data_IF_632186111644
#
_entry.id   IF_632186111644
#
_cell.length_a   1.000
_cell.length_b   1.000
_cell.length_c   1.000
_cell.angle_alpha   90.00
_cell.angle_beta   90.00
_cell.angle_gamma   90.00
#
_symmetry.space_group_name_H-M   'P 1'
#
loop_
_entity.id
_entity.type
_entity.pdbx_description
1 polymer ?
#
# COMPACT_ATOMS: atom_id res chain seq x y z
N UNK A 1 14.05 -20.58 6.70
CA UNK A 1 13.52 -19.74 5.96
C UNK A 1 12.61 -19.18 6.26
N UNK A 2 12.63 -17.64 6.09
CA UNK A 2 11.06 -16.83 6.82
C UNK A 2 9.75 -17.44 6.03
N UNK A 3 8.96 -17.39 6.68
CA UNK A 3 7.48 -17.61 6.12
C UNK A 3 7.20 -16.54 5.14
N UNK A 4 6.02 -17.49 4.13
CA UNK A 4 5.80 -16.51 3.02
C UNK A 4 4.66 -15.51 3.47
N UNK A 5 4.50 -14.54 3.12
CA UNK A 5 3.83 -13.20 3.15
C UNK A 5 2.38 -13.34 3.51
N UNK A 6 1.82 -14.82 2.82
CA UNK A 6 0.43 -15.31 2.76
C UNK A 6 0.17 -16.49 4.43
N UNK A 7 1.07 -16.82 4.67
CA UNK A 7 1.63 -17.46 6.28
C UNK A 7 1.83 -16.31 6.84
N UNK A 8 2.06 -15.42 6.92
CA UNK A 8 2.35 -13.94 8.03
C UNK A 8 1.42 -13.27 7.75
N UNK A 9 0.30 -13.36 7.15
CA UNK A 9 -1.29 -12.75 6.67
C UNK A 9 -2.16 -13.48 7.08
N UNK A 10 -1.42 -14.65 7.73
CA UNK A 10 -2.76 -15.74 7.74
C UNK A 10 -3.59 -15.62 9.28
N UNK A 11 -5.09 -15.80 9.74
CA UNK A 11 -5.68 -16.07 10.66
C UNK A 11 -6.08 -17.05 11.00
N UNK A 12 -6.18 -17.14 12.43
CA UNK A 12 -6.62 -18.19 13.63
C UNK A 12 -8.07 -17.67 13.58
N UNK A 13 -9.01 -18.50 13.22
CA UNK A 13 -10.57 -18.34 13.82
C UNK A 13 -10.57 -18.38 15.52
N UNK A 14 -11.25 -17.65 16.30
CA UNK A 14 -11.19 -17.54 17.65
C UNK A 14 -13.14 -18.16 17.37
N UNK A 15 -14.02 -17.50 16.83
CA UNK A 15 -15.39 -17.70 17.00
C UNK A 15 -15.74 -17.13 15.70
N UNK A 16 -17.11 -17.66 14.71
CA UNK A 16 -17.51 -17.33 13.74
C UNK A 16 -17.52 -15.81 13.27
N UNK A 17 -17.41 -14.57 14.45
CA UNK A 17 -17.18 -13.17 14.07
C UNK A 17 -15.60 -12.78 14.74
N UNK A 18 -14.69 -13.73 15.11
CA UNK A 18 -13.81 -13.26 15.72
C UNK A 18 -12.33 -13.85 15.37
N UNK A 19 -10.98 -13.10 15.11
CA UNK A 19 -9.95 -14.01 14.14
C UNK A 19 -8.93 -13.35 14.75
N UNK A 20 -7.71 -13.67 15.45
CA UNK A 20 -6.61 -13.38 15.80
C UNK A 20 -5.23 -13.57 14.34
N UNK A 21 -4.39 -12.41 14.12
CA UNK A 21 -3.66 -13.08 13.32
C UNK A 21 -2.40 -14.06 14.09
N UNK A 22 -2.17 -14.77 13.21
CA UNK A 22 -0.50 -15.88 13.60
C UNK A 22 0.43 -15.16 13.52
N UNK A 23 0.79 -13.89 13.19
CA UNK A 23 1.80 -13.62 13.77
C UNK A 23 1.77 -12.19 13.53
N UNK A 24 2.76 -11.58 14.31
CA UNK A 24 2.82 -9.93 14.32
C UNK A 24 3.35 -9.06 12.78
N UNK A 25 2.35 -8.05 12.95
CA UNK A 25 3.06 -7.05 12.00
C UNK A 25 4.20 -6.48 11.91
N UNK A 26 4.93 -6.28 10.93
CA UNK A 26 6.48 -5.74 10.83
C UNK A 26 6.43 -4.33 10.49
N UNK A 27 7.53 -3.78 10.71
CA UNK A 27 7.93 -2.10 10.31
C UNK A 27 8.32 -2.14 8.94
N UNK A 28 7.70 -1.12 8.16
CA UNK A 28 8.42 -0.57 6.83
C UNK A 28 9.40 0.65 7.11
N UNK A 29 10.40 0.96 7.59
CA UNK A 29 10.95 2.12 7.52
C UNK A 29 10.65 3.03 8.50
N UNK A 30 10.28 2.28 9.19
CA UNK A 30 9.81 3.45 10.65
C UNK A 30 10.78 3.29 11.60
N UNK A 31 11.56 3.92 12.45
CA UNK A 31 12.31 3.61 13.69
C UNK A 31 11.31 3.13 15.34
N UNK A 32 10.29 3.81 14.95
CA UNK A 32 9.42 3.63 16.02
C UNK A 32 9.03 2.35 16.17
N UNK A 33 8.17 1.53 16.85
CA UNK A 33 7.66 0.17 17.06
C UNK A 33 6.32 1.14 16.52
N UNK A 34 6.34 0.92 14.91
CA UNK A 34 4.60 1.12 14.41
C UNK A 34 5.12 0.22 13.22
N UNK A 35 3.73 -0.62 12.72
CA UNK A 35 3.48 -1.48 11.72
C UNK A 35 3.54 -0.95 10.65
N UNK A 36 3.99 -1.30 8.97
CA UNK A 36 3.57 -0.87 8.33
C UNK A 36 1.67 -0.72 7.93
N UNK A 37 1.36 -0.20 7.96
CA UNK A 37 -0.55 -0.22 7.54
C UNK A 37 -0.71 -1.53 7.15
N UNK A 38 -0.21 -1.74 5.17
CA UNK A 38 -0.92 -2.60 4.85
C UNK A 38 -0.83 -3.92 5.18
N UNK A 39 -0.29 -4.34 6.86
CA UNK A 39 -0.35 -5.56 7.47
C UNK A 39 -1.98 -5.66 7.96
N UNK A 40 -2.08 -4.68 8.83
CA UNK A 40 -4.02 -4.08 9.62
C UNK A 40 -4.38 -4.25 8.19
N UNK A 41 -4.29 -3.42 7.44
CA UNK A 41 -5.04 -3.44 5.76
C UNK A 41 -5.74 -5.11 5.55
N UNK A 42 -4.37 -6.19 5.28
CA UNK A 42 -4.79 -7.11 4.66
C UNK A 42 -5.19 -8.32 5.48
N UNK A 43 -4.79 -8.06 6.88
CA UNK A 43 -5.25 -9.49 8.06
C UNK A 43 -6.84 -8.46 7.73
N UNK A 44 -7.47 -7.15 8.18
CA UNK A 44 -8.58 -6.77 7.68
C UNK A 44 -9.38 -7.73 7.27
N UNK A 45 -9.15 -7.47 5.84
CA UNK A 45 -9.27 -7.71 3.84
C UNK A 45 -9.33 -9.51 4.14
N UNK A 46 -8.48 -9.89 4.66
CA UNK A 46 -8.37 -11.37 4.65
C UNK A 46 -9.87 -11.77 5.47
N UNK A 47 -9.69 -11.29 7.00
CA UNK A 47 -11.15 -11.59 7.82
C UNK A 47 -12.26 -11.76 7.06
N UNK A 48 -12.24 -10.10 6.59
CA UNK A 48 -13.82 -10.23 5.85
C UNK A 48 -14.33 -11.02 4.67
N UNK A 49 -13.05 -11.27 3.89
CA UNK A 49 -13.09 -12.20 2.89
C UNK A 49 -13.24 -13.77 3.46
N UNK A 50 -12.60 -13.96 4.51
CA UNK A 50 -13.18 -15.59 4.91
C UNK A 50 -14.51 -15.72 5.73
N UNK A 51 -14.86 -14.38 6.07
CA UNK A 51 -16.65 -14.49 6.71
C UNK A 51 -17.74 -13.99 5.59
N UNK A 52 -17.32 -13.89 4.16
CA UNK A 52 -18.42 -13.78 3.14
C UNK A 52 -18.15 -14.86 2.02
N UNK A 53 -20.07 -15.26 1.70
CA UNK A 53 -19.54 -16.42 0.74
C UNK A 53 -18.90 -16.61 -0.17
N UNK A 54 -18.42 -17.79 -0.84
CA UNK A 54 -17.29 -18.03 -1.39
C UNK A 54 -17.52 -17.12 -3.12
N UNK A 55 -19.14 -17.36 -3.55
CA UNK A 55 -18.96 -16.61 -4.60
C UNK A 55 -18.85 -15.56 -4.74
N UNK A 56 -19.43 -14.34 -3.96
CA UNK A 56 -18.78 -12.84 -3.81
C UNK A 56 -17.74 -12.37 -4.27
N UNK A 57 -17.58 -11.57 -4.83
CA UNK A 57 -16.04 -11.07 -5.02
C UNK A 57 -15.87 -9.39 -4.37
N UNK A 58 -14.90 -9.45 -3.92
CA UNK A 58 -14.46 -7.95 -3.19
C UNK A 58 -14.34 -7.18 -4.06
N UNK A 59 -15.31 -6.13 -3.97
CA UNK A 59 -15.35 -5.02 -4.91
C UNK A 59 -14.57 -3.66 -4.34
N UNK A 60 -14.68 -3.39 -2.99
CA UNK A 60 -14.53 -2.20 -2.61
C UNK A 60 -14.11 -2.01 -0.99
N UNK A 61 -13.16 -1.25 -0.34
CA UNK A 61 -12.75 -1.43 0.88
C UNK A 61 -12.36 0.01 1.23
N UNK A 62 -13.61 0.64 2.09
CA UNK A 62 -13.33 1.52 2.87
C UNK A 62 -12.99 1.73 4.04
N UNK A 63 -11.86 2.80 5.08
CA UNK A 63 -12.08 2.87 6.04
C UNK A 63 -10.92 3.67 6.97
N UNK A 64 -10.80 3.57 8.07
CA UNK A 64 -9.85 4.53 8.56
C UNK A 64 -8.83 3.29 9.40
N UNK A 65 -7.77 4.15 9.89
CA UNK A 65 -6.63 4.15 10.97
C UNK A 65 -7.24 4.83 11.93
N UNK A 66 -7.18 4.11 13.15
CA UNK A 66 -7.83 5.04 14.42
C UNK A 66 -5.83 5.05 15.47
N UNK A 67 -5.25 4.38 14.87
CA UNK A 67 -4.24 4.48 15.86
C UNK A 67 -2.52 3.64 15.13
N UNK A 68 -1.69 3.74 15.80
CA UNK A 68 -0.94 3.11 15.41
C UNK A 68 -0.93 1.64 16.02
N UNK A 69 -0.56 1.18 14.97
CA UNK A 69 -0.10 -0.36 14.90
C UNK A 69 1.07 -1.04 15.50
N UNK A 70 1.57 -1.79 16.91
CA UNK A 70 2.57 -2.31 17.42
C UNK A 70 3.08 -3.41 16.57
N UNK A 71 4.02 -3.52 16.35
CA UNK A 71 5.03 -4.29 15.65
C UNK A 71 4.99 -5.64 17.10
N UNK A 72 5.18 -5.48 18.25
CA UNK A 72 5.35 -6.71 19.35
C UNK A 72 3.73 -7.56 19.47
N UNK A 73 3.04 -7.32 18.96
CA UNK A 73 1.58 -7.79 19.51
C UNK A 73 0.80 -8.34 17.97
N UNK A 74 -0.40 -9.44 18.33
CA UNK A 74 -0.95 -9.64 17.34
C UNK A 74 -2.34 -8.31 17.21
N UNK A 75 -2.85 -8.83 16.03
CA UNK A 75 -3.62 -8.47 15.99
C UNK A 75 -5.53 -9.08 15.72
N UNK A 76 -6.40 -8.39 16.67
CA UNK A 76 -7.76 -8.87 16.45
C UNK A 76 -8.35 -8.57 15.50
N UNK A 77 -9.32 -8.81 14.85
CA UNK A 77 -10.55 -8.76 14.17
C UNK A 77 -11.52 -9.32 14.11
N UNK A 78 -13.17 -8.42 14.41
CA UNK A 78 -14.08 -8.56 14.99
C UNK A 78 -14.99 -7.95 13.47
N UNK A 79 -15.71 -9.26 12.97
CA UNK A 79 -16.71 -8.91 12.22
C UNK A 79 -18.12 -8.78 12.51
N UNK A 80 -18.65 -7.71 11.51
CA UNK A 80 -20.11 -7.07 12.14
C UNK A 80 -20.52 -7.56 10.36
N UNK A 81 -21.52 -8.30 10.55
CA UNK A 81 -22.66 -8.66 8.96
C UNK A 81 -23.59 -7.32 8.98
N UNK A 82 -23.18 -6.55 7.80
CA UNK A 82 -24.14 -5.47 7.79
C UNK A 82 -25.22 -5.39 6.90
N UNK A 83 -24.93 -6.31 5.86
CA UNK A 83 -25.96 -6.43 4.76
C UNK A 83 -25.72 -8.13 3.98
N UNK A 84 -26.95 -8.95 3.95
CA UNK A 84 -26.80 -10.64 2.93
C UNK A 84 -27.36 -10.34 1.98
N UNK A 85 -27.25 -9.92 1.08
CA UNK A 85 -28.86 -10.06 -0.31
C UNK A 85 -28.32 -11.06 -1.12
N UNK A 86 -29.32 -11.29 -2.20
CA UNK A 86 -28.43 -12.12 -3.46
C UNK A 86 -27.74 -11.63 -4.51
N UNK A 87 -27.49 -10.39 -4.34
CA UNK A 87 -26.29 -9.87 -5.11
C UNK A 87 -25.19 -9.22 -4.52
N UNK A 88 -25.65 -8.38 -3.33
CA UNK A 88 -24.85 -7.77 -2.63
C UNK A 88 -24.34 -8.51 -0.82
N UNK A 89 -22.88 -7.97 -0.67
CA UNK A 89 -22.72 -8.16 0.71
C UNK A 89 -21.81 -7.49 1.26
N UNK A 90 -22.01 -6.84 2.77
CA UNK A 90 -21.42 -5.96 3.03
C UNK A 90 -20.86 -6.30 4.30
N UNK A 91 -19.83 -6.33 4.89
CA UNK A 91 -18.96 -6.71 6.32
C UNK A 91 -18.36 -5.34 6.95
N UNK A 92 -18.72 -4.80 8.60
CA UNK A 92 -17.88 -3.91 8.98
C UNK A 92 -16.61 -5.09 9.52
N UNK A 93 -15.11 -4.86 9.70
CA UNK A 93 -14.96 -5.29 10.20
C UNK A 93 -13.62 -4.22 10.81
N UNK A 94 -13.52 -3.97 12.53
CA UNK A 94 -13.14 -3.40 13.69
C UNK A 94 -11.79 -4.65 14.05
N UNK A 95 -10.33 -3.87 13.54
CA UNK A 95 -9.24 -4.86 14.28
C UNK A 95 -8.92 -3.75 15.76
N UNK A 96 -8.04 -4.64 16.26
CA UNK A 96 -7.90 -4.01 17.91
C UNK A 96 -6.28 -4.77 18.27
N UNK A 97 -5.51 -4.42 19.12
CA UNK A 97 -4.72 -4.61 19.69
C UNK A 97 -4.94 -4.47 21.20
N UNK A 98 -4.00 -5.83 21.81
CA UNK A 98 -4.04 -5.20 23.20
C UNK A 98 -3.17 -4.31 24.15
N UNK A 99 -3.25 -3.33 24.50
CA UNK A 99 -2.05 -2.85 24.88
C UNK A 99 -1.60 -3.43 26.59
N UNK A 100 -0.60 -2.52 26.89
CA UNK A 100 0.13 -3.12 27.88
C UNK A 100 -0.73 -3.13 29.41
N UNK A 101 -1.63 -2.27 29.63
CA UNK A 101 -2.81 -2.56 30.93
C UNK A 101 -3.61 -3.53 30.43
N UNK A 102 -3.74 -4.33 28.98
CA UNK A 102 -4.51 -5.43 29.07
C UNK A 102 -5.79 -4.48 28.53
N UNK A 103 -6.29 -3.82 28.03
CA UNK A 103 -7.31 -3.31 27.29
C UNK A 103 -7.43 -3.45 25.35
N UNK A 104 -8.45 -3.24 24.82
CA UNK A 104 -8.12 -3.82 23.67
C UNK A 104 -8.61 -2.21 23.01
N UNK A 105 -7.42 -1.71 21.85
CA UNK A 105 -7.74 -0.24 21.24
C UNK A 105 -7.56 -1.01 19.99
N UNK A 106 -8.65 0.01 19.54
CA UNK A 106 -9.19 0.28 17.68
C UNK A 106 -8.04 0.49 16.90
N UNK A 107 -7.57 0.24 16.21
CA UNK A 107 -6.34 0.56 15.09
C UNK A 107 -6.89 0.81 14.06
N UNK A 108 -7.96 -0.23 13.46
CA UNK A 108 -8.70 0.18 11.96
C UNK A 108 -10.06 -0.25 12.05
N UNK A 109 -10.92 0.39 11.85
CA UNK A 109 -12.13 -0.12 11.13
C UNK A 109 -12.49 0.30 9.63
N UNK A 110 -12.54 -0.88 9.19
CA UNK A 110 -13.22 -0.92 7.87
C UNK A 110 -14.82 -1.09 7.50
N UNK A 111 -15.16 -0.60 5.99
CA UNK A 111 -16.45 -1.92 5.53
C UNK A 111 -15.56 -2.29 4.08
N UNK A 112 -16.00 -3.67 3.71
CA UNK A 112 -16.27 -4.30 2.79
C UNK A 112 -16.83 -4.86 1.90
N UNK A 113 -17.29 -4.06 0.84
CA UNK A 113 -18.18 -4.39 -0.17
C UNK A 113 -17.74 -6.03 -0.97
N UNK A 114 -18.89 -6.48 -1.06
CA UNK A 114 -18.91 -7.85 -2.09
C UNK A 114 -20.51 -7.96 -3.00
N UNK A 115 -19.95 -8.32 -4.07
CA UNK A 115 -20.72 -8.68 -5.03
C UNK A 115 -20.50 -9.63 -6.01
N UNK A 116 -21.63 -10.59 -6.25
CA UNK A 116 -21.67 -11.64 -6.89
C UNK A 116 -20.76 -11.53 -8.93
N UNK A 117 -20.38 -12.15 -9.17
CA UNK A 117 -20.32 -12.11 -10.86
C UNK A 117 -21.34 -11.62 -11.76
N UNK A 118 -21.39 -10.44 -11.98
CA UNK A 118 -22.42 -10.14 -13.00
C UNK A 118 -22.24 -11.25 -14.62
N UNK A 119 -23.18 -11.32 -15.04
CA UNK A 119 -23.18 -12.43 -15.97
C UNK A 119 -22.90 -11.75 -17.40
N UNK A 120 -23.32 -10.44 -17.57
CA UNK A 120 -23.01 -9.58 -18.14
C UNK A 120 -22.27 -8.13 -18.01
N UNK A 121 -21.52 -7.01 -18.65
CA UNK A 121 -20.88 -5.56 -18.48
C UNK A 121 -21.50 -5.20 -19.44
N UNK A 122 -22.68 -4.09 -19.48
CA UNK A 122 -22.60 -3.30 -19.95
C UNK A 122 -22.04 -2.23 -20.53
N UNK A 123 -20.83 -1.48 -20.32
CA UNK A 123 -19.51 -1.45 -20.92
C UNK A 123 -18.27 -1.72 -19.77
N UNK A 124 -17.65 -1.26 -20.64
CA UNK A 124 -15.98 -1.89 -19.91
C UNK A 124 -14.98 -1.01 -20.87
N UNK A 125 -14.30 -0.06 -19.75
CA UNK A 125 -13.33 0.64 -20.00
C UNK A 125 -12.83 0.80 -18.83
N UNK A 126 -11.49 1.18 -19.01
CA UNK A 126 -10.61 2.40 -18.07
C UNK A 126 -9.70 3.03 -18.53
N UNK A 127 -9.29 4.41 -17.87
CA UNK A 127 -8.28 5.25 -18.35
C UNK A 127 -6.57 4.79 -18.20
N UNK A 128 -6.37 4.68 -19.39
CA UNK A 128 -4.88 3.97 -19.25
C UNK A 128 -4.18 5.35 -17.84
N UNK A 129 -2.88 4.75 -17.78
CA UNK A 129 -1.83 5.09 -16.81
C UNK A 129 -1.76 6.84 -17.67
N UNK A 130 -1.22 8.33 -16.78
CA UNK A 130 -0.99 9.43 -17.20
C UNK A 130 -0.25 9.17 -18.05
N UNK A 131 0.89 8.87 -18.31
CA UNK A 131 2.14 8.62 -19.23
C UNK A 131 2.46 7.34 -19.47
N UNK A 132 3.30 7.15 -20.71
CA UNK A 132 4.04 6.17 -20.97
C UNK A 132 5.29 5.88 -20.08
N UNK A 133 4.87 4.60 -19.17
CA UNK A 133 6.11 3.77 -18.57
C UNK A 133 6.90 2.46 -19.57
N UNK A 134 8.26 2.58 -19.25
CA UNK A 134 9.02 0.92 -19.56
C UNK A 134 8.26 -0.22 -19.21
N UNK A 135 7.94 -0.97 -20.48
CA UNK A 135 7.89 -2.10 -19.86
C UNK A 135 8.72 -2.96 -18.60
N UNK A 136 8.34 -3.50 -17.91
CA UNK A 136 8.84 -4.68 -16.93
C UNK A 136 10.17 -4.73 -17.65
N UNK A 137 10.20 -5.88 -18.47
CA UNK A 137 11.26 -6.47 -19.27
C UNK A 137 12.29 -5.58 -19.56
N UNK A 138 12.48 -4.50 -19.60
CA UNK A 138 13.41 -3.42 -20.54
C UNK A 138 13.75 -2.30 -19.16
N UNK A 139 12.96 -3.05 -17.53
CA UNK A 139 13.62 -1.48 -16.65
C UNK A 139 15.05 -3.00 -16.05
N UNK A 140 15.89 -2.10 -15.64
CA UNK A 140 17.33 -2.41 -15.15
C UNK A 140 16.78 -3.28 -13.27
N UNK A 141 17.66 -4.48 -13.22
CA UNK A 141 17.20 -4.48 -11.85
C UNK A 141 17.72 -3.23 -10.76
N UNK A 142 16.90 -3.28 -9.58
CA UNK A 142 17.01 -2.30 -8.24
C UNK A 142 18.72 -1.91 -8.22
N UNK A 143 19.64 -3.36 -8.02
CA UNK A 143 20.74 -3.28 -8.07
C UNK A 143 22.14 -2.38 -9.14
N UNK A 144 21.18 -2.76 -10.24
CA UNK A 144 21.75 -2.36 -11.66
C UNK A 144 21.75 -0.18 -11.54
N UNK A 145 20.59 -0.10 -11.12
CA UNK A 145 20.06 1.33 -10.52
C UNK A 145 20.64 2.28 -9.88
N UNK A 146 21.01 1.66 -8.64
CA UNK A 146 21.71 1.63 -7.65
C UNK A 146 23.42 1.84 -7.93
N UNK A 147 23.84 0.77 -8.29
CA UNK A 147 25.17 1.04 -8.80
C UNK A 147 25.49 1.91 -9.79
N UNK A 148 24.21 2.85 -10.85
CA UNK A 148 24.71 3.80 -11.40
C UNK A 148 24.38 4.75 -11.13
N UNK A 149 23.67 4.90 -9.79
CA UNK A 149 23.37 6.09 -9.14
C UNK A 149 25.04 6.41 -8.25
N UNK A 150 25.33 5.54 -7.59
CA UNK A 150 26.67 5.66 -7.16
C UNK A 150 27.60 6.05 -8.03
N UNK A 151 28.19 5.48 -9.01
CA UNK A 151 29.14 5.62 -10.18
C UNK A 151 28.87 7.12 -10.28
N UNK A 152 27.78 7.54 -10.83
CA UNK A 152 26.89 9.03 -11.15
C UNK A 152 27.23 10.32 -9.99
N UNK A 153 27.86 9.32 -8.89
CA UNK A 153 28.06 10.35 -7.21
C UNK A 153 26.55 11.17 -6.78
N UNK A 154 25.57 10.49 -7.20
CA UNK A 154 23.82 10.78 -7.11
C UNK A 154 23.78 10.60 -5.65
N UNK A 155 24.45 9.43 -5.28
CA UNK A 155 23.78 8.94 -3.91
C UNK A 155 25.79 7.63 -3.10
N UNK A 156 25.57 7.89 -1.76
CA UNK A 156 26.76 7.35 -1.06
C UNK A 156 26.11 5.84 -0.97
N UNK A 157 26.86 4.84 -0.26
CA UNK A 157 26.39 3.26 -0.44
C UNK A 157 25.67 3.79 1.23
N UNK A 158 26.13 4.75 2.33
CA UNK A 158 25.21 4.82 3.37
C UNK A 158 23.70 4.46 3.28
N UNK A 159 23.26 5.96 1.57
CA UNK A 159 21.93 6.32 1.14
C UNK A 159 21.46 4.43 0.72
N UNK A 160 22.21 3.68 0.21
CA UNK A 160 21.57 2.27 -0.22
C UNK A 160 21.58 1.43 1.00
N UNK A 161 22.23 1.61 1.66
CA UNK A 161 22.37 0.42 3.10
C UNK A 161 20.88 0.82 3.82
N UNK A 162 20.89 2.62 4.19
CA UNK A 162 19.27 2.80 4.61
C UNK A 162 17.81 2.38 3.83
N UNK A 163 18.56 2.52 2.39
CA UNK A 163 17.10 2.28 1.63
C UNK A 163 16.67 0.94 1.58
N UNK A 164 17.80 -0.19 1.51
CA UNK A 164 17.80 -1.69 1.61
C UNK A 164 17.00 -1.83 2.81
N UNK A 165 17.34 -1.29 4.37
CA UNK A 165 16.99 -1.66 5.38
C UNK A 165 15.57 -1.32 5.54
N UNK A 166 15.09 0.27 4.70
CA UNK A 166 13.39 0.56 5.00
C UNK A 166 13.09 -0.25 3.92
N UNK A 167 13.16 -0.70 3.06
CA UNK A 167 12.18 -1.41 2.27
C UNK A 167 12.31 -2.83 1.79
N UNK A 168 13.36 -3.63 2.70
CA UNK A 168 13.88 -5.02 2.70
C UNK A 168 12.42 -5.82 2.88
N UNK A 169 11.72 -5.39 3.90
CA UNK A 169 10.25 -6.26 4.11
C UNK A 169 9.27 -6.30 2.89
N UNK A 170 9.47 -5.36 2.03
CA UNK A 170 8.49 -4.81 0.92
C UNK A 170 9.63 -5.81 -0.28
N UNK A 171 10.31 -5.76 -0.63
CA UNK A 171 11.88 -6.62 -1.11
C UNK A 171 11.49 -8.08 -1.43
N UNK A 172 11.60 -8.61 -0.04
CA UNK A 172 10.92 -9.97 0.56
C UNK A 172 9.82 -10.81 0.16
N UNK A 173 8.63 -9.78 -0.18
CA UNK A 173 8.27 -10.57 -0.71
C UNK A 173 6.97 -9.73 -2.01
N UNK A 174 8.05 -9.16 -2.95
CA UNK A 174 7.58 -8.71 -4.01
C UNK A 174 8.88 -8.59 -5.01
N UNK A 175 8.75 -9.02 -6.35
CA UNK A 175 9.07 -8.63 -7.24
C UNK A 175 9.20 -6.61 -7.84
N UNK A 176 9.83 -5.90 -7.47
CA UNK A 176 9.13 -4.33 -8.00
C UNK A 176 10.50 -4.14 -8.89
N UNK A 177 9.84 -3.67 -10.11
CA UNK A 177 10.39 -2.49 -10.61
C UNK A 177 10.12 -1.03 -10.93
N UNK A 178 10.85 -0.18 -10.55
CA UNK A 178 10.82 0.72 -10.35
C UNK A 178 10.72 1.86 -11.87
N UNK A 179 9.52 2.26 -11.78
CA UNK A 179 9.58 2.76 -13.67
C UNK A 179 11.09 3.96 -14.22
N UNK A 180 12.00 4.11 -14.75
CA UNK A 180 12.81 5.02 -14.64
C UNK A 180 12.33 5.84 -14.91
N UNK A 181 10.81 6.20 -15.80
CA UNK A 181 10.12 8.05 -15.78
C UNK A 181 9.85 8.42 -14.46
N UNK A 182 9.37 7.60 -13.37
CA UNK A 182 8.91 7.77 -12.26
C UNK A 182 10.00 8.44 -11.60
N UNK A 183 9.04 9.59 -10.51
CA UNK A 183 10.27 10.08 -9.54
C UNK A 183 11.06 9.25 -8.47
N UNK A 184 10.10 8.02 -7.59
CA UNK A 184 10.46 7.21 -7.11
C UNK A 184 11.62 6.85 -7.36
N UNK A 185 12.01 6.31 -8.50
CA UNK A 185 13.16 5.54 -8.99
C UNK A 185 14.42 6.44 -8.94
N UNK A 186 13.78 7.79 -9.65
CA UNK A 186 14.76 8.87 -9.99
C UNK A 186 15.79 9.13 -8.51
N UNK A 187 14.70 9.74 -7.86
CA UNK A 187 15.45 10.65 -6.42
C UNK A 187 15.43 9.45 -5.45
N UNK A 188 14.98 7.92 -5.70
CA UNK A 188 15.32 6.84 -4.80
C UNK A 188 14.24 7.58 -3.49
N UNK A 189 13.18 7.44 -3.69
CA UNK A 189 11.67 7.57 -2.84
C UNK A 189 11.91 9.17 -1.87
N UNK A 190 12.93 9.88 -3.02
CA UNK A 190 13.12 11.50 -1.79
C UNK A 190 14.72 10.95 -1.03
N UNK A 191 15.09 10.29 -0.64
CA UNK A 191 16.78 9.99 -0.11
C UNK A 191 17.14 10.83 -0.69
N UNK A 192 17.44 10.75 -2.40
CA UNK A 192 18.57 11.41 -3.13
C UNK A 192 17.78 12.45 -2.96
N UNK A 193 18.13 13.69 -2.35
CA UNK A 193 17.33 14.81 -1.97
C UNK A 193 18.30 15.80 -2.86
N UNK A 194 19.34 15.37 -3.37
CA UNK A 194 19.56 16.43 -4.40
C UNK A 194 19.57 16.40 -6.06
N UNK A 195 19.14 15.42 -6.27
CA UNK A 195 18.97 14.65 -7.66
C UNK A 195 17.92 15.23 -8.55
N UNK A 196 17.89 16.02 -9.52
CA UNK A 196 17.61 16.60 -10.43
C UNK A 196 16.32 15.62 -11.00
N UNK A 197 15.05 15.56 -10.79
CA UNK A 197 14.23 14.51 -11.12
C UNK A 197 13.85 15.41 -12.76
N UNK A 198 13.59 14.16 -13.93
CA UNK A 198 12.57 14.87 -15.41
C UNK A 198 11.47 15.61 -15.26
N UNK A 199 10.62 15.27 -13.94
CA UNK A 199 9.42 16.26 -13.81
C UNK A 199 9.40 17.25 -12.87
N UNK A 200 10.79 18.10 -12.33
CA UNK A 200 11.01 19.14 -11.70
C UNK A 200 10.58 20.35 -11.81
N UNK A 201 10.22 20.42 -13.62
CA UNK A 201 9.45 21.38 -14.14
C UNK A 201 7.97 21.60 -13.80
N UNK A 202 7.55 20.25 -13.41
CA UNK A 202 6.16 20.51 -13.23
C UNK A 202 5.41 20.72 -11.89
N UNK A 203 4.25 21.04 -11.76
CA UNK A 203 3.53 21.20 -10.75
C UNK A 203 2.97 19.87 -9.93
N UNK A 204 3.51 19.87 -8.32
CA UNK A 204 3.40 18.92 -7.51
C UNK A 204 2.00 17.57 -7.98
N UNK A 205 1.16 18.06 -8.44
CA UNK A 205 0.02 17.62 -8.62
C UNK A 205 -0.20 16.81 -10.17
N UNK A 206 0.94 17.26 -11.50
CA UNK A 206 1.15 16.44 -12.09
C UNK A 206 2.13 15.71 -12.35
N UNK A 207 3.13 15.70 -11.36
CA UNK A 207 4.30 14.59 -10.98
C UNK A 207 3.89 13.24 -10.75
N UNK A 208 4.53 12.12 -11.14
CA UNK A 208 4.00 10.98 -10.82
C UNK A 208 5.24 9.86 -10.75
N UNK A 209 4.96 9.09 -9.59
CA UNK A 209 5.95 7.93 -9.96
C UNK A 209 5.34 6.45 -9.92
N UNK A 210 5.66 5.66 -10.77
CA UNK A 210 5.26 4.60 -10.90
C UNK A 210 6.19 2.86 -10.72
N UNK A 211 5.68 2.35 -10.22
CA UNK A 211 6.51 0.91 -10.46
C UNK A 211 5.23 -0.37 -11.16
N UNK A 212 6.32 -1.64 -11.91
CA UNK A 212 5.85 -2.71 -11.82
C UNK A 212 6.70 -3.64 -10.56
N UNK A 213 5.04 -4.24 -10.52
CA UNK A 213 5.16 -5.26 -8.75
C UNK A 213 4.62 -6.98 -9.63
N UNK A 214 4.98 -7.82 -9.11
CA UNK A 214 4.46 -8.83 -8.83
C UNK A 214 4.69 -10.02 -7.41
N UNK A 215 3.83 -10.51 -7.29
CA UNK A 215 4.02 -11.51 -5.80
C UNK A 215 5.38 -12.31 -6.36
N UNK A 216 6.42 -12.81 -5.24
CA UNK A 216 7.59 -13.57 -5.30
C UNK A 216 6.93 -14.50 -5.42
N UNK A 217 6.29 -15.05 -3.93
CA UNK A 217 5.36 -16.44 -3.72
C UNK A 217 4.23 -16.37 -4.61
N UNK A 218 3.95 -18.02 -4.70
CA UNK A 218 2.72 -18.10 -5.76
C UNK A 218 1.09 -17.90 -4.75
N UNK A 219 0.31 -17.27 -5.37
CA UNK A 219 -0.92 -16.97 -4.52
C UNK A 219 -2.21 -18.31 -5.44
N UNK A 220 -2.50 -18.84 -4.89
CA UNK A 220 -3.13 -20.00 -4.81
C UNK A 220 -5.12 -19.92 -5.72
N UNK A 221 -5.06 -18.61 -4.71
CA UNK A 221 -6.21 -18.90 -4.35
C UNK A 221 -6.88 -17.48 -4.31
N UNK A 222 -8.36 -16.70 -4.53
CA UNK A 222 -8.69 -15.31 -4.41
C UNK A 222 -8.47 -14.45 -3.77
N UNK A 223 -8.65 -15.38 -2.30
CA UNK A 223 -9.05 -14.79 -0.66
C UNK A 223 -7.22 -14.36 -0.61
N UNK A 224 -6.18 -15.23 -1.26
CA UNK A 224 -4.57 -14.72 -1.24
C UNK A 224 -4.57 -13.38 -2.18
N UNK A 225 -4.85 -13.78 -3.36
CA UNK A 225 -4.59 -12.63 -4.37
C UNK A 225 -5.11 -11.37 -3.91
N UNK A 226 -6.43 -11.19 -3.16
CA UNK A 226 -7.30 -10.25 -2.76
C UNK A 226 -6.54 -9.75 -1.36
N UNK A 227 -5.87 -10.28 -0.45
CA UNK A 227 -5.30 -9.89 0.96
C UNK A 227 -4.01 -9.01 0.15
N UNK A 228 -3.50 -10.15 -0.51
CA UNK A 228 -1.66 -9.42 -0.97
C UNK A 228 -2.07 -8.15 -1.76
N UNK A 229 -3.30 -8.14 -2.39
CA UNK A 229 -3.52 -6.66 -3.43
C UNK A 229 -4.03 -5.69 -2.24
N UNK A 230 -4.75 -5.66 -0.79
CA UNK A 230 -4.71 -4.54 -0.16
C UNK A 230 -3.39 -5.07 0.51
N UNK A 231 -2.31 -5.26 1.01
CA UNK A 231 -1.47 -5.08 1.43
C UNK A 231 -0.38 -4.03 0.38
N UNK A 232 -0.50 -4.92 -0.81
CA UNK A 232 0.71 -3.71 -1.52
C UNK A 232 -0.14 -2.27 -2.13
N UNK A 233 -1.31 -2.28 -2.27
CA UNK A 233 -1.64 -1.30 -2.48
C UNK A 233 -1.95 -0.20 -1.57
N UNK A 234 -1.89 -0.37 -0.11
CA UNK A 234 -0.89 0.42 0.47
C UNK A 234 0.81 1.05 0.74
N UNK A 235 1.17 0.75 0.07
CA UNK A 235 2.43 1.09 -0.11
C UNK A 235 3.18 2.24 -0.98
N UNK A 236 3.66 3.10 -0.21
CA UNK A 236 4.17 4.31 -0.75
C UNK A 236 3.14 5.57 -0.94
N UNK A 237 2.02 5.29 -0.59
CA UNK A 237 0.97 6.61 -1.48
C UNK A 237 0.95 7.23 0.18
N UNK A 238 1.04 6.92 1.37
CA UNK A 238 1.28 8.34 2.28
C UNK A 238 2.16 8.76 2.48
N UNK A 239 3.19 8.71 1.68
CA UNK A 239 4.84 9.56 1.49
C UNK A 239 4.90 10.04 0.29
N UNK A 240 4.32 9.37 -0.67
CA UNK A 240 4.58 10.14 -1.92
C UNK A 240 4.73 11.77 -2.16
N UNK A 241 3.55 12.70 -1.74
CA UNK A 241 3.90 13.97 -2.03
C UNK A 241 5.50 14.49 -1.26
N UNK A 242 6.16 13.70 -0.49
CA UNK A 242 7.34 14.04 0.19
C UNK A 242 7.97 13.59 -1.26
N UNK A 243 7.98 12.81 -1.07
CA UNK A 243 9.12 11.77 -2.47
C UNK A 243 9.08 12.66 -3.69
N UNK A 244 7.80 12.95 -4.03
CA UNK A 244 7.63 14.44 -5.49
C UNK A 244 8.14 15.74 -5.18
N UNK A 245 8.68 15.78 -3.87
CA UNK A 245 9.01 17.04 -3.27
C UNK A 245 10.22 16.85 -3.21
N UNK A 246 11.43 15.74 -3.48
CA UNK A 246 13.10 15.67 -2.69
C UNK A 246 12.62 15.70 -1.54
N UNK A 247 11.62 15.08 -0.68
CA UNK A 247 12.12 14.74 0.60
C UNK A 247 11.33 13.42 1.10
N UNK A 248 12.10 12.84 2.21
CA UNK A 248 11.76 11.60 2.52
C UNK A 248 10.92 11.74 4.15
N UNK A 249 10.98 10.63 4.61
CA UNK A 249 10.32 10.44 5.57
C UNK A 249 11.01 11.06 6.97
N UNK A 250 12.13 11.25 6.91
CA UNK A 250 12.49 11.28 8.03
C UNK A 250 12.44 13.17 7.64
N UNK A 251 12.21 13.44 7.06
CA UNK A 251 11.60 15.51 7.03
C UNK A 251 10.56 15.86 7.39
N UNK A 252 9.50 14.87 7.66
CA UNK A 252 8.32 15.14 8.45
C UNK A 252 8.12 14.74 9.94
N UNK A 253 7.56 15.36 10.73
CA UNK A 253 7.50 14.60 12.30
C UNK A 253 6.30 13.94 12.35
N UNK A 254 5.44 13.47 11.63
CA UNK A 254 4.61 12.99 11.24
C UNK A 254 4.12 12.59 9.62
N UNK A 255 4.06 11.28 9.30
CA UNK A 255 3.13 11.05 7.85
C UNK A 255 2.88 9.34 8.24
N UNK A 256 1.81 9.85 8.23
CA UNK A 256 0.90 8.42 8.74
C UNK A 256 -0.46 8.29 7.80
N UNK A 257 -1.38 7.22 7.29
CA UNK A 257 -2.62 7.23 6.70
C UNK A 257 -3.07 7.42 7.70
N UNK A 258 -4.27 8.11 6.93
CA UNK A 258 -5.61 8.40 8.25
C UNK A 258 -6.73 7.72 7.64
N UNK A 259 -7.25 7.56 6.51
CA UNK A 259 -8.39 7.05 5.78
C UNK A 259 -7.91 6.69 4.18
N UNK A 260 -8.52 5.29 3.98
CA UNK A 260 -8.22 4.73 2.47
C UNK A 260 -9.63 4.57 2.01
N UNK A 261 -9.70 4.30 0.63
CA UNK A 261 -10.73 3.45 -0.15
C UNK A 261 -9.76 2.84 -1.81
N UNK A 262 -10.24 1.66 -1.53
CA UNK A 262 -9.61 0.23 -2.61
C UNK A 262 -10.90 0.43 -3.50
N UNK A 263 -10.70 0.01 -4.30
CA UNK A 263 -11.32 -0.22 -5.30
C UNK A 263 -10.95 -1.06 -6.28
N UNK A 264 -11.29 -2.71 -6.58
CA UNK A 264 -11.16 -3.29 -7.50
C UNK A 264 -12.20 -3.57 -8.46
N UNK A 265 -12.03 -3.69 -9.91
CA UNK A 265 -13.00 -3.26 -10.59
C UNK A 265 -13.11 -4.94 -11.56
N UNK A 266 -12.02 -5.23 -11.31
CA UNK A 266 -11.30 -7.45 -11.74
C UNK A 266 -11.96 -8.27 -10.70
N UNK A 267 -12.58 -9.22 -10.91
CA UNK A 267 -12.55 -10.34 -10.41
C UNK A 267 -11.46 -11.36 -10.68
N UNK A 268 -11.16 -10.92 -11.57
CA UNK A 268 -9.48 -11.90 -11.84
C UNK A 268 -8.37 -11.42 -11.29
N UNK A 269 -7.71 -10.76 -10.83
CA UNK A 269 -7.06 -10.15 -10.47
C UNK A 269 -5.90 -11.48 -10.00
N UNK A 270 -4.61 -11.35 -10.50
CA UNK A 270 -3.65 -12.36 -10.20
C UNK A 270 -2.29 -11.52 -10.00
N UNK A 271 -1.71 -11.45 -8.98
CA UNK A 271 -0.81 -10.48 -8.55
C UNK A 271 0.74 -11.80 -8.71
N UNK A 272 0.32 -12.99 -9.02
CA UNK A 272 1.21 -13.87 -9.72
C UNK A 272 1.82 -13.26 -11.08
N UNK A 273 0.83 -12.50 -11.99
CA UNK A 273 1.12 -11.41 -12.36
C UNK A 273 1.66 -10.29 -12.47
N UNK A 274 2.62 -9.88 -13.47
CA UNK A 274 3.19 -7.99 -13.22
C UNK A 274 1.56 -7.21 -13.57
N UNK A 275 2.18 -6.15 -12.73
CA UNK A 275 0.85 -5.07 -13.10
C UNK A 275 1.76 -3.73 -12.54
N UNK A 276 1.45 -3.06 -13.16
CA UNK A 276 1.58 -1.67 -13.36
C UNK A 276 0.84 -0.87 -12.30
N UNK A 277 1.59 0.36 -11.55
CA UNK A 277 1.31 0.77 -10.76
C UNK A 277 1.82 2.37 -10.92
N UNK A 278 0.61 3.50 -11.00
CA UNK A 278 1.03 5.18 -11.02
C UNK A 278 0.62 5.31 -9.49
N UNK A 279 1.46 6.55 -9.18
CA UNK A 279 0.88 6.92 -8.08
C UNK A 279 1.20 8.98 -8.16
N UNK A 280 -0.02 9.36 -8.11
CA UNK A 280 0.21 10.54 -7.82
C UNK A 280 -0.60 11.56 -6.47
N UNK A 281 0.08 12.91 -6.73
CA UNK A 281 -0.60 13.57 -5.76
C UNK A 281 -1.66 14.51 -5.93
N UNK A 282 -2.69 14.53 -4.95
CA UNK A 282 -3.78 15.75 -5.67
C UNK A 282 -4.13 16.37 -5.05
N UNK A 283 -4.33 16.42 -3.99
CA UNK A 283 -4.39 17.69 -2.81
C UNK A 283 -3.34 17.56 -1.68
N UNK A 284 -2.87 18.91 -0.92
CA UNK A 284 -2.44 18.72 0.55
C UNK A 284 -2.86 20.31 1.04
N UNK A 285 -3.36 20.31 2.26
CA UNK A 285 -3.44 21.60 3.22
C UNK A 285 -3.67 20.97 4.49
N UNK A 286 -3.66 22.20 5.13
CA UNK A 286 -3.99 21.75 6.49
C UNK A 286 -3.29 20.36 7.50
N UNK A 287 -1.86 20.28 7.02
CA UNK A 287 -0.95 19.48 7.33
C UNK A 287 -1.53 17.80 6.93
N UNK A 288 -2.39 17.64 5.98
CA UNK A 288 -2.83 16.73 5.57
C UNK A 288 -2.35 16.17 4.28
N UNK A 289 -2.55 15.72 3.35
CA UNK A 289 -2.32 15.29 1.74
C UNK A 289 -3.19 14.24 1.09
N UNK A 290 -3.40 13.80 -0.11
CA UNK A 290 -4.21 13.27 -0.38
C UNK A 290 -4.00 12.36 -1.63
N UNK A 291 -3.68 11.46 -1.75
CA UNK A 291 -2.90 10.91 -2.88
C UNK A 291 -4.33 9.73 -3.68
N UNK A 292 -3.82 9.55 -4.74
CA UNK A 292 -4.26 8.11 -5.83
C UNK A 292 -2.92 7.80 -5.59
N UNK A 293 -3.12 5.87 -6.05
CA UNK A 293 -2.79 4.84 -6.53
C UNK A 293 -3.58 4.15 -7.35
N UNK A 294 -3.37 4.41 -8.74
CA UNK A 294 -3.72 3.43 -9.86
C UNK A 294 -3.51 1.58 -10.39
N UNK A 295 -3.53 0.71 -10.56
CA UNK A 295 -3.00 -0.36 -10.50
C UNK A 295 -3.88 -0.80 -12.01
N UNK A 296 -2.80 -1.28 -13.20
CA UNK A 296 -3.33 -2.11 -14.14
C UNK A 296 -2.64 -2.81 -14.68
N UNK A 297 -3.07 -4.11 -15.20
CA UNK A 297 -2.92 -5.54 -16.15
C UNK A 297 -1.89 -5.33 -16.67
N UNK A 298 -1.65 -6.45 -17.47
CA UNK A 298 -0.54 -6.56 -18.53
C UNK A 298 -1.17 -6.07 -20.22
N UNK A 299 -2.98 -5.78 -19.83
CA UNK A 299 -3.15 -5.85 -20.98
C UNK A 299 -3.72 -4.16 -21.14
N UNK A 300 -3.14 -3.85 -20.10
CA UNK A 300 -3.23 -2.42 -19.77
C UNK A 300 -4.72 -1.82 -19.65
N UNK A 301 -5.46 -2.69 -18.75
CA UNK A 301 -6.88 -2.58 -18.27
C UNK A 301 -6.87 -2.19 -16.75
N UNK A 302 -7.31 -1.31 -16.52
CA UNK A 302 -7.49 -0.55 -14.87
C UNK A 302 -7.64 -1.81 -13.57
N UNK A 303 -7.53 -2.58 -13.10
CA UNK A 303 -7.91 -3.43 -12.62
C UNK A 303 -8.03 -3.14 -10.76
N UNK A 304 -7.45 -1.90 -9.95
CA UNK A 304 -7.27 -1.51 -9.00
C UNK A 304 -7.18 0.05 -8.90
N UNK A 305 -7.81 0.44 -7.98
CA UNK A 305 -7.48 1.98 -7.47
C UNK A 305 -7.40 1.82 -5.83
N UNK A 306 -6.37 2.71 -4.98
CA UNK A 306 -6.28 2.85 -3.62
C UNK A 306 -6.22 4.53 -3.20
N UNK A 307 -6.99 4.91 -2.76
CA UNK A 307 -7.14 6.65 -2.45
C UNK A 307 -6.41 6.56 -0.91
N UNK A 308 -6.03 7.76 -0.25
CA UNK A 308 -5.63 7.75 0.86
C UNK A 308 -5.46 9.38 1.39
N UNK A 309 -6.06 9.32 2.31
CA UNK A 309 -5.59 10.79 2.96
C UNK A 309 -4.77 10.34 3.84
N UNK A 310 -3.58 11.44 4.43
CA UNK A 310 -2.70 11.21 5.31
C UNK A 310 -2.31 12.38 6.05
N UNK A 311 -1.97 11.98 7.25
CA UNK A 311 -1.26 13.79 7.96
C UNK A 311 0.19 13.43 7.23
N UNK A 312 0.33 14.55 7.23
CA UNK A 312 1.72 15.00 6.87
C UNK A 312 2.26 16.41 7.66
N UNK A 313 3.09 16.26 8.95
CA UNK A 313 3.61 17.57 9.75
C UNK A 313 4.64 17.62 9.52
N UNK A 314 5.00 18.97 9.31
CA UNK A 314 6.29 19.67 8.95
C UNK A 314 7.24 19.25 10.42
N UNK A 315 8.26 19.29 10.15
CA UNK A 315 9.22 19.68 11.51
C UNK A 315 9.04 21.01 12.07
N UNK A 316 9.04 21.28 13.14
CA UNK A 316 8.92 22.69 14.24
C UNK A 316 9.84 23.43 13.37
N UNK A 317 9.12 24.41 13.34
CA UNK A 317 10.09 25.57 12.46
C UNK A 317 11.06 25.74 13.80
N UNK A 318 12.47 25.86 13.17
CA UNK A 318 12.99 26.81 14.80
C UNK A 318 13.01 27.76 14.15
N UNK A 319 12.24 28.84 14.72
CA UNK A 319 12.06 30.27 14.43
C UNK A 319 10.93 31.09 13.45
N UNK A 320 9.57 30.86 13.92
CA UNK A 320 8.76 32.20 13.68
C UNK A 320 8.84 33.22 14.73
N UNK A 321 10.15 34.04 14.73
CA UNK A 321 10.23 34.98 14.88
C UNK A 321 9.72 36.52 13.88
N UNK A 322 8.56 36.66 14.10
CA UNK A 322 8.20 38.30 13.62
C UNK A 322 6.49 38.22 13.79
#
# INVERSE_FOLDING_TARGET
MTASLIEQLSLREISPRDFESNFNPRRMGNNLNIAYGGWTLAIATNAACQSAPPSYHLHSILGHYLGPTLTDRKLFCTIRKIRDTCTFVTRQVEVSQVQDDSSKRLVLVLLADFQVKEKASLLTYSAPPSKLYSNFENIPTMDSQLQSMIQAKAISQEVVEVHNLTFNMLAEHFNQKPCPEGIAAQNLRGMAKHVMTTQDHLPLTSKTSADWFKAKDALENKLQQITVLAFMMDASISFIPLTHNHQFLDDAVACSSLNFALRIFSCGVSLNNWHLREIITIAGAEGRTYTEGRLWDRDGRMVASMTQQSIMRPKHSTKSNI
#
